data_IF_724854460917
#
_entry.id   IF_724854460917
#
_cell.length_a   1.000
_cell.length_b   1.000
_cell.length_c   1.000
_cell.angle_alpha   90.00
_cell.angle_beta   90.00
_cell.angle_gamma   90.00
#
_symmetry.space_group_name_H-M   'P 1'
#
loop_
_entity.id
_entity.type
_entity.pdbx_description
1 polymer ?
#
# COMPACT_ATOMS: atom_id res chain seq x y z
N UNK A 1 23.42 -6.36 2.78
CA UNK A 1 22.18 -6.24 3.37
C UNK A 1 22.10 -5.03 3.59
N UNK A 2 21.24 -4.01 4.07
CA UNK A 2 20.87 -2.75 4.47
C UNK A 2 20.61 -3.30 6.29
N UNK A 3 21.03 -2.57 7.34
CA UNK A 3 20.08 -2.63 8.78
C UNK A 3 19.53 -1.50 9.03
N UNK A 4 19.02 -0.27 7.77
CA UNK A 4 18.22 0.70 8.10
C UNK A 4 16.41 -0.12 7.66
N UNK A 5 15.97 0.03 8.30
CA UNK A 5 14.21 -0.16 7.58
C UNK A 5 13.76 0.18 6.49
N UNK A 6 13.07 -0.75 5.96
CA UNK A 6 12.42 -0.99 5.08
C UNK A 6 11.16 -0.23 4.92
N UNK A 7 10.76 0.95 4.13
CA UNK A 7 9.67 1.48 4.16
C UNK A 7 8.78 1.52 3.21
N UNK A 8 7.63 0.83 2.68
CA UNK A 8 7.33 0.75 1.37
C UNK A 8 6.11 1.78 1.48
N UNK A 9 5.43 2.23 0.51
CA UNK A 9 4.21 2.98 0.29
C UNK A 9 3.86 2.23 -1.20
N UNK A 10 2.53 1.89 -1.61
CA UNK A 10 2.14 1.38 -2.82
C UNK A 10 0.92 2.50 -3.12
N UNK A 11 0.84 2.86 -4.02
CA UNK A 11 -0.21 3.79 -4.56
C UNK A 11 -0.73 3.10 -5.82
N UNK A 12 -2.13 2.97 -5.56
CA UNK A 12 -3.05 2.35 -6.51
C UNK A 12 -3.65 2.93 -7.08
N UNK A 13 -4.24 3.51 -8.40
CA UNK A 13 -5.16 4.10 -9.26
C UNK A 13 -6.72 3.39 -9.54
N UNK A 14 -7.14 3.37 -8.60
CA UNK A 14 -8.57 2.65 -8.60
C UNK A 14 -9.77 2.99 -9.11
N UNK A 15 -10.89 2.22 -9.58
CA UNK A 15 -12.48 2.58 -10.02
C UNK A 15 -13.02 2.79 -9.30
N UNK A 16 -13.77 3.99 -8.71
CA UNK A 16 -14.95 3.81 -7.45
C UNK A 16 -15.72 2.93 -7.23
N UNK A 17 -16.30 1.85 -8.53
CA UNK A 17 -17.03 0.51 -8.30
C UNK A 17 -16.06 -0.44 -7.98
N UNK A 18 -14.60 -0.44 -8.27
CA UNK A 18 -13.70 -1.63 -7.60
C UNK A 18 -13.40 -1.47 -5.68
N UNK A 19 -13.94 -0.65 -4.97
CA UNK A 19 -14.02 -0.39 -3.38
C UNK A 19 -14.00 -1.87 -2.80
N UNK A 20 -15.23 -2.02 -3.04
CA UNK A 20 -15.44 -3.76 -1.92
C UNK A 20 -14.47 -4.54 -2.29
N UNK A 21 -14.35 -4.56 -3.76
CA UNK A 21 -12.99 -5.62 -4.01
C UNK A 21 -11.68 -5.53 -3.43
N UNK A 22 -11.28 -4.27 -3.68
CA UNK A 22 -10.27 -3.18 -3.39
C UNK A 22 -10.45 -3.38 -1.57
N UNK A 23 -10.55 -3.73 -0.60
CA UNK A 23 -11.01 -3.59 0.60
C UNK A 23 -11.02 -5.31 1.36
N UNK A 24 -11.04 -5.85 0.28
CA UNK A 24 -10.92 -7.44 0.61
C UNK A 24 -9.25 -8.16 -0.07
N UNK A 25 -8.97 -7.63 -1.00
CA UNK A 25 -7.52 -7.38 -1.30
C UNK A 25 -7.02 -6.25 -0.04
N UNK A 26 -7.07 -5.71 0.12
CA UNK A 26 -6.15 -4.50 1.38
C UNK A 26 -6.31 -5.76 2.65
N UNK A 27 -7.22 -5.97 3.01
CA UNK A 27 -7.32 -7.11 4.42
C UNK A 27 -6.83 -8.48 4.24
N UNK A 28 -6.35 -8.83 3.09
CA UNK A 28 -5.24 -10.02 2.94
C UNK A 28 -4.00 -9.83 2.85
N UNK A 29 -3.32 -8.65 2.29
CA UNK A 29 -2.17 -8.41 2.08
C UNK A 29 -1.67 -7.72 3.21
N UNK A 30 -2.22 -6.63 3.88
CA UNK A 30 -2.63 -6.48 5.13
C UNK A 30 -1.56 -7.79 6.52
N UNK A 31 -2.73 -8.79 6.54
CA UNK A 31 -2.81 -9.54 7.43
C UNK A 31 -1.26 -10.43 6.58
N UNK A 32 -1.00 -10.78 5.66
CA UNK A 32 0.09 -11.72 5.24
C UNK A 32 1.26 -10.51 5.24
N UNK A 33 1.25 -9.59 5.55
CA UNK A 33 2.61 -8.86 5.75
C UNK A 33 2.92 -9.04 7.05
N UNK A 34 1.72 -8.50 7.85
CA UNK A 34 2.15 -8.85 9.22
C UNK A 34 2.47 -10.12 9.82
N UNK A 35 1.66 -10.96 9.29
CA UNK A 35 2.17 -12.48 9.31
C UNK A 35 3.52 -12.86 9.14
N UNK A 36 4.32 -12.44 8.51
CA UNK A 36 5.96 -12.67 8.00
C UNK A 36 6.66 -11.41 8.49
N UNK A 37 6.33 -10.69 9.42
CA UNK A 37 7.29 -9.64 10.39
C UNK A 37 7.23 -7.99 9.82
N UNK A 38 5.86 -8.27 8.54
CA UNK A 38 6.39 -6.73 8.26
C UNK A 38 5.38 -5.86 9.47
N UNK A 39 5.48 -4.15 9.51
CA UNK A 39 4.43 -3.81 10.68
C UNK A 39 3.45 -2.70 9.27
N UNK A 40 2.06 -2.97 9.59
CA UNK A 40 1.27 -2.15 8.17
C UNK A 40 0.55 -0.97 9.10
N UNK A 41 1.20 0.53 8.38
CA UNK A 41 0.25 1.16 9.35
C UNK A 41 -1.26 1.93 8.46
N UNK A 42 -1.33 0.78 7.46
CA UNK A 42 -2.88 0.67 6.94
C UNK A 42 -2.96 0.66 5.16
N UNK A 43 -4.32 0.68 5.02
CA UNK A 43 -4.74 1.21 3.50
C UNK A 43 -5.65 2.46 3.61
N UNK A 44 -5.24 3.29 3.05
CA UNK A 44 -6.18 4.78 3.12
C UNK A 44 -6.22 4.78 1.63
N UNK A 45 -7.62 5.54 1.45
CA UNK A 45 -8.17 6.07 0.36
C UNK A 45 -8.34 7.83 0.58
N UNK A 46 -7.59 8.23 -0.67
CA UNK A 46 -8.51 9.67 -0.95
C UNK A 46 -9.78 10.46 -0.66
N UNK A 47 -9.78 11.33 0.16
CA UNK A 47 -11.05 11.74 0.40
C UNK A 47 -11.28 13.45 0.43
N UNK A 48 -12.08 13.77 0.18
CA UNK A 48 -12.72 15.55 0.65
C UNK A 48 -11.01 15.85 1.68
N UNK A 49 -11.13 16.78 2.04
CA UNK A 49 -10.74 17.56 2.88
C UNK A 49 -11.58 18.18 3.64
N UNK A 50 -11.13 19.05 5.16
CA UNK A 50 -12.34 19.35 5.72
C UNK A 50 -12.49 20.47 5.41
N UNK A 51 -13.82 20.69 5.17
CA UNK A 51 -14.29 22.35 5.05
C UNK A 51 -13.23 23.12 5.64
N UNK A 52 -12.82 24.53 4.71
CA UNK A 52 -12.71 25.48 4.93
C UNK A 52 -10.98 25.59 5.41
N UNK A 53 -10.20 24.15 5.02
CA UNK A 53 -9.00 23.98 4.94
C UNK A 53 -8.67 24.91 3.93
N UNK A 54 -7.12 25.35 4.22
CA UNK A 54 -6.28 26.22 2.99
C UNK A 54 -5.20 25.30 2.80
N UNK A 55 -4.40 25.64 1.56
CA UNK A 55 -3.04 25.25 1.58
C UNK A 55 -2.07 26.08 1.97
N UNK A 56 -1.02 25.83 3.05
CA UNK A 56 0.06 26.40 3.52
C UNK A 56 0.74 27.39 2.26
N UNK A 57 0.64 27.43 1.39
CA UNK A 57 1.61 27.59 0.37
C UNK A 57 0.42 27.63 -0.99
N UNK A 58 -0.07 28.79 -1.07
CA UNK A 58 -1.14 29.18 -2.16
C UNK A 58 -0.17 28.66 -3.80
N UNK A 59 -1.20 28.26 -4.72
CA UNK A 59 -0.01 28.07 -6.01
C UNK A 59 1.10 27.61 -6.09
N UNK A 60 1.61 26.55 -4.99
CA UNK A 60 2.11 25.30 -5.26
C UNK A 60 1.86 24.32 -4.55
N UNK A 61 0.77 24.26 -3.60
CA UNK A 61 0.51 23.14 -3.60
C UNK A 61 -1.58 22.87 -4.31
N UNK A 62 -1.79 21.59 -4.32
CA UNK A 62 -3.05 21.25 -4.83
C UNK A 62 -4.21 20.93 -4.00
N UNK A 63 -5.15 20.61 -3.97
CA UNK A 63 -6.11 19.47 -3.58
C UNK A 63 -6.76 18.78 -4.62
N UNK A 64 -6.05 17.63 -4.69
CA UNK A 64 -6.52 16.81 -6.08
C UNK A 64 -6.88 15.87 -4.89
N UNK A 65 -8.82 15.50 -5.68
CA UNK A 65 -9.61 14.43 -5.40
C UNK A 65 -9.48 13.47 -6.81
N UNK A 66 -8.49 12.70 -6.44
CA UNK A 66 -8.36 11.35 -7.08
C UNK A 66 -8.71 10.22 -6.52
N UNK A 67 -9.11 8.96 -7.45
CA UNK A 67 -9.38 7.66 -7.16
C UNK A 67 -8.25 7.44 -6.31
N UNK A 68 -7.56 7.70 -5.68
CA UNK A 68 -5.81 7.00 -4.86
C UNK A 68 -6.42 6.27 -3.64
N UNK A 69 -5.86 5.18 -3.94
CA UNK A 69 -5.72 4.23 -2.42
C UNK A 69 -3.99 4.19 -2.41
N UNK A 70 -4.01 4.21 -0.99
CA UNK A 70 -2.24 4.30 -0.45
C UNK A 70 -1.90 3.03 0.62
N UNK A 71 -1.27 2.14 0.19
CA UNK A 71 -0.47 1.16 1.29
C UNK A 71 0.62 1.72 1.65
N UNK A 72 0.75 1.38 3.33
CA UNK A 72 2.18 1.45 3.79
C UNK A 72 2.62 0.40 4.89
N UNK A 73 3.59 -0.01 4.81
CA UNK A 73 3.95 -1.11 5.80
C UNK A 73 5.77 -0.86 5.64
N UNK A 74 6.11 -1.27 6.67
CA UNK A 74 7.34 -1.46 7.36
C UNK A 74 7.78 -2.21 7.30
N UNK A 75 9.55 -3.14 7.40
CA UNK A 75 10.55 -4.08 7.42
C UNK A 75 11.08 -3.76 8.51
N UNK A 76 11.50 -4.77 9.24
CA UNK A 76 12.67 -4.01 10.44
C UNK A 76 14.38 -3.83 9.21
N UNK A 77 14.62 -4.64 8.58
CA UNK A 77 15.64 -4.12 7.25
C UNK A 77 15.57 -4.73 5.92
N UNK A 78 16.46 -4.93 4.97
CA UNK A 78 16.46 -5.73 3.93
C UNK A 78 16.42 -6.69 3.88
N UNK A 79 17.03 -7.57 4.75
CA UNK A 79 16.65 -9.30 5.10
C UNK A 79 15.18 -9.68 5.59
N UNK A 80 14.77 -9.03 6.49
CA UNK A 80 13.30 -9.46 6.59
C UNK A 80 12.64 -8.75 5.52
N UNK A 81 12.90 -7.68 4.89
CA UNK A 81 11.95 -7.71 3.45
C UNK A 81 12.01 -9.11 2.64
N UNK A 82 12.86 -9.45 2.41
CA UNK A 82 13.29 -10.41 1.23
C UNK A 82 12.94 -11.86 2.07
N UNK A 83 12.85 -12.35 2.98
CA UNK A 83 12.41 -13.13 3.21
C UNK A 83 10.74 -13.49 3.65
N UNK A 84 9.83 -12.19 4.09
CA UNK A 84 8.56 -12.03 3.62
C UNK A 84 8.63 -12.46 1.95
N UNK A 85 9.02 -11.66 0.89
CA UNK A 85 8.66 -12.08 -0.06
C UNK A 85 9.10 -13.42 -0.54
N UNK A 86 9.97 -13.92 -0.38
CA UNK A 86 9.84 -15.65 -0.28
C UNK A 86 9.42 -16.57 0.24
N UNK A 87 8.58 -16.20 1.79
CA UNK A 87 7.79 -17.08 2.26
C UNK A 87 6.34 -16.61 1.76
N UNK A 88 5.97 -15.95 1.95
CA UNK A 88 4.60 -15.35 1.42
C UNK A 88 4.56 -15.40 -0.28
N UNK A 89 5.41 -15.76 -1.02
CA UNK A 89 5.25 -17.01 -2.74
C UNK A 89 4.70 -17.95 -2.01
N UNK A 90 5.28 -18.77 -1.10
CA UNK A 90 4.67 -19.79 -0.25
C UNK A 90 3.33 -20.10 -0.05
N UNK A 91 2.78 -19.24 1.08
CA UNK A 91 1.59 -18.85 1.19
C UNK A 91 0.68 -19.48 0.93
N UNK A 92 -0.07 -20.05 0.94
CA UNK A 92 -1.64 -20.97 0.14
C UNK A 92 -2.53 -19.67 0.13
N UNK A 93 -2.65 -18.72 0.91
CA UNK A 93 -3.52 -16.99 0.84
C UNK A 93 -3.33 -16.26 0.03
N UNK A 94 -1.81 -16.15 0.32
CA UNK A 94 -0.84 -15.36 -0.98
C UNK A 94 -1.18 -15.53 -2.44
N UNK A 95 -1.42 -17.30 -2.66
CA UNK A 95 -1.34 -17.86 -3.88
C UNK A 95 -2.54 -17.40 -4.31
N UNK A 96 -3.80 -17.99 -3.36
CA UNK A 96 -4.99 -17.64 -3.80
C UNK A 96 -5.59 -16.49 -4.14
N UNK A 97 -4.95 -15.46 -3.55
CA UNK A 97 -5.05 -13.76 -3.40
C UNK A 97 -4.26 -13.66 -5.20
N UNK A 98 -3.12 -13.83 -5.19
CA UNK A 98 -2.37 -13.67 -6.74
C UNK A 98 -3.16 -14.58 -7.49
N UNK A 99 -3.96 -15.34 -7.52
CA UNK A 99 -4.86 -16.39 -8.54
C UNK A 99 -6.13 -15.37 -8.75
N UNK A 100 -6.77 -14.54 -7.42
CA UNK A 100 -7.94 -13.77 -7.90
C UNK A 100 -7.38 -12.77 -8.80
N UNK A 101 -6.45 -12.19 -8.54
CA UNK A 101 -6.49 -10.53 -8.41
C UNK A 101 -5.29 -10.61 -9.86
N UNK A 102 -4.60 -11.75 -10.08
CA UNK A 102 -3.46 -11.57 -10.84
C UNK A 102 -3.69 -11.33 -12.40
N UNK A 103 -5.18 -11.43 -13.21
CA UNK A 103 -5.66 -11.11 -14.10
C UNK A 103 -6.34 -10.01 -14.44
N UNK A 104 -7.02 -9.60 -13.07
CA UNK A 104 -8.28 -8.46 -13.05
C UNK A 104 -7.99 -8.03 -11.49
N UNK A 105 -7.05 -7.53 -11.53
CA UNK A 105 -6.63 -6.49 -10.15
C UNK A 105 -7.61 -5.50 -9.72
N UNK A 106 -7.87 -5.31 -8.17
CA UNK A 106 -8.99 -4.05 -7.98
C UNK A 106 -8.55 -2.86 -7.89
N UNK A 107 -7.85 -2.46 -9.02
CA UNK A 107 -7.49 -1.13 -9.41
C UNK A 107 -6.97 -1.19 -10.56
N UNK A 108 -6.43 -0.06 -11.48
CA UNK A 108 -6.08 0.22 -12.91
C UNK A 108 -4.28 -0.04 -13.37
N UNK A 109 -3.94 0.81 -12.11
CA UNK A 109 -2.43 0.43 -11.91
C UNK A 109 -2.01 0.83 -10.63
N UNK A 110 -0.97 0.51 -10.66
CA UNK A 110 0.08 1.04 -9.05
C UNK A 110 1.30 1.45 -8.88
N UNK A 111 2.12 1.89 -8.18
CA UNK A 111 2.98 2.23 -8.12
C UNK A 111 3.89 1.88 -6.95
N UNK A 112 5.06 1.46 -6.64
CA UNK A 112 5.76 1.57 -5.15
C UNK A 112 6.90 2.15 -5.14
N UNK A 113 6.89 2.63 -4.12
CA UNK A 113 8.19 3.33 -3.69
C UNK A 113 8.11 2.69 -2.19
N UNK A 114 10.04 2.59 -2.58
CA UNK A 114 10.67 2.86 -1.02
C UNK A 114 11.68 4.37 -0.56
N UNK A 115 11.16 4.38 0.86
CA UNK A 115 11.49 5.66 1.02
C UNK A 115 12.47 5.47 2.47
N UNK A 116 13.09 6.58 2.78
CA UNK A 116 14.12 6.19 3.65
C UNK A 116 13.34 7.79 4.53
N UNK A 117 13.74 7.61 6.11
CA UNK A 117 13.24 8.92 7.09
C UNK A 117 14.43 9.58 6.82
N UNK A 118 14.10 10.41 6.60
CA UNK A 118 15.04 12.34 6.11
C UNK A 118 15.13 12.83 7.44
N UNK A 119 14.46 12.58 8.41
CA UNK A 119 14.29 13.19 10.38
C UNK A 119 13.36 12.09 11.00
#
# INVERSE_FOLDING_TARGET
>A
MSNTPVICEVRYYIDPDAISEFKSYARTWMKLIERYGGTHDGYFISRQGPAGAVLSFPGTGKDELRALAVARFTFLDDAAYFLYREEVARDAEAIEANSRYGKTPPFKSYERVFLERLV
#
